data_IF_292863981292
#
_entry.id   IF_292863981292
#
_cell.length_a   1.000
_cell.length_b   1.000
_cell.length_c   1.000
_cell.angle_alpha   90.00
_cell.angle_beta   90.00
_cell.angle_gamma   90.00
#
_symmetry.space_group_name_H-M   'P 1'
#
loop_
_entity.id
_entity.type
_entity.pdbx_description
1 polymer ?
#
# COMPACT_ATOMS: atom_id res chain seq x y z
N UNK A 1 -22.47 -33.17 -5.45
CA UNK A 1 -22.54 -31.85 -6.05
C UNK A 1 -22.80 -30.68 -4.60
N UNK A 2 -22.27 -30.99 -4.16
CA UNK A 2 -22.18 -30.00 -2.52
C UNK A 2 -22.07 -28.36 -3.12
N UNK A 3 -23.14 -27.00 -3.07
CA UNK A 3 -23.39 -26.14 -3.20
C UNK A 3 -22.70 -24.86 -2.24
N UNK A 4 -21.65 -24.81 -1.76
CA UNK A 4 -21.12 -23.88 -0.56
C UNK A 4 -21.96 -22.29 -1.27
N UNK A 5 -23.09 -21.87 -0.98
CA UNK A 5 -23.50 -20.71 -1.98
C UNK A 5 -22.60 -19.86 -0.48
N UNK A 6 -22.16 -18.78 -1.02
CA UNK A 6 -22.10 -17.47 -0.35
C UNK A 6 -22.73 -16.48 -0.73
N UNK A 7 -23.52 -15.64 -0.38
CA UNK A 7 -24.45 -14.58 -1.23
C UNK A 7 -24.05 -14.05 -2.13
N UNK A 8 -22.80 -13.81 -1.98
CA UNK A 8 -22.54 -12.93 -3.37
C UNK A 8 -21.55 -13.25 -4.16
N UNK A 9 -20.80 -14.61 -4.08
CA UNK A 9 -19.97 -15.50 -4.80
C UNK A 9 -20.07 -17.16 -4.80
N UNK A 10 -20.55 -17.12 -5.79
CA UNK A 10 -21.04 -18.41 -6.43
C UNK A 10 -19.89 -19.38 -7.16
N UNK A 11 -19.44 -20.68 -5.60
CA UNK A 11 -18.31 -21.45 -6.92
C UNK A 11 -19.17 -23.28 -7.83
N UNK A 12 -18.72 -23.25 -8.61
CA UNK A 12 -18.94 -23.72 -9.94
C UNK A 12 -17.92 -24.54 -9.86
N UNK A 13 -18.24 -25.89 -9.59
CA UNK A 13 -17.70 -26.75 -10.47
C UNK A 13 -17.87 -27.67 -11.52
N UNK A 14 -17.29 -27.21 -12.62
CA UNK A 14 -17.49 -27.86 -13.79
C UNK A 14 -16.41 -28.84 -13.94
N UNK A 15 -16.69 -29.80 -14.56
CA UNK A 15 -15.89 -31.26 -15.02
C UNK A 15 -14.97 -30.74 -16.05
N UNK A 16 -13.70 -31.98 -15.56
CA UNK A 16 -12.71 -31.63 -16.40
C UNK A 16 -12.94 -31.93 -18.25
N UNK A 17 -12.70 -30.68 -18.90
CA UNK A 17 -12.68 -30.77 -20.10
C UNK A 17 -11.15 -31.37 -20.90
N UNK A 18 -10.83 -32.66 -21.61
CA UNK A 18 -10.07 -32.68 -22.20
C UNK A 18 -8.29 -32.89 -21.99
N UNK A 19 -8.77 -30.71 -22.22
CA UNK A 19 -7.28 -30.51 -22.16
C UNK A 19 -6.65 -29.98 -20.97
N UNK A 20 -6.55 -29.95 -19.82
CA UNK A 20 -6.25 -29.88 -18.72
C UNK A 20 -5.65 -28.85 -18.04
N UNK A 21 -6.81 -27.77 -18.27
CA UNK A 21 -6.40 -26.67 -18.08
C UNK A 21 -7.74 -26.28 -17.00
N UNK A 22 -8.16 -26.99 -16.47
CA UNK A 22 -8.99 -26.42 -15.26
C UNK A 22 -8.68 -25.30 -14.50
N UNK A 23 -8.72 -23.82 -15.12
CA UNK A 23 -8.73 -23.05 -14.31
C UNK A 23 -10.20 -22.46 -13.72
N UNK A 24 -10.12 -22.72 -12.28
CA UNK A 24 -11.73 -22.38 -11.51
C UNK A 24 -11.75 -21.74 -11.06
N UNK A 25 -12.53 -21.03 -12.25
CA UNK A 25 -12.55 -19.32 -12.50
C UNK A 25 -13.42 -19.34 -11.31
N UNK A 26 -13.52 -18.02 -9.93
CA UNK A 26 -14.26 -17.57 -9.51
C UNK A 26 -15.43 -16.89 -10.08
N UNK A 27 -16.07 -17.44 -10.23
CA UNK A 27 -17.99 -16.21 -10.80
C UNK A 27 -18.54 -15.25 -9.75
N UNK A 28 -18.25 -13.72 -10.30
CA UNK A 28 -18.87 -12.94 -9.26
C UNK A 28 -20.70 -12.60 -9.53
N UNK A 29 -21.34 -11.82 -9.13
CA UNK A 29 -22.72 -11.80 -9.39
C UNK A 29 -23.06 -11.17 -10.92
N UNK A 30 -23.56 -11.04 -11.88
CA UNK A 30 -23.89 -10.79 -13.03
C UNK A 30 -23.84 -9.63 -13.42
N UNK A 31 -24.15 -8.53 -12.23
CA UNK A 31 -23.75 -7.23 -12.57
C UNK A 31 -22.44 -6.97 -12.45
N UNK A 32 -21.42 -7.50 -11.60
CA UNK A 32 -19.63 -7.53 -11.65
C UNK A 32 -19.01 -7.85 -12.81
N UNK A 33 -19.35 -9.11 -12.99
CA UNK A 33 -19.15 -9.52 -14.65
C UNK A 33 -19.33 -8.96 -15.90
N UNK A 34 -20.79 -7.88 -15.87
CA UNK A 34 -21.09 -6.96 -16.87
C UNK A 34 -20.34 -5.86 -16.37
N UNK A 35 -19.73 -5.25 -15.39
CA UNK A 35 -18.35 -4.54 -14.79
C UNK A 35 -17.08 -4.51 -15.64
N UNK A 36 -16.58 -5.93 -15.04
CA UNK A 36 -15.65 -6.54 -15.41
C UNK A 36 -15.52 -6.12 -17.13
N UNK A 37 -16.78 -6.70 -17.86
CA UNK A 37 -16.70 -6.47 -19.63
C UNK A 37 -16.54 -5.05 -19.60
N UNK A 38 -16.80 -3.98 -18.92
CA UNK A 38 -16.63 -2.33 -18.94
C UNK A 38 -15.27 -1.81 -18.82
N UNK A 39 -14.91 -2.56 -18.02
CA UNK A 39 -13.16 -2.34 -17.37
C UNK A 39 -12.07 -2.81 -18.60
N UNK A 40 -12.60 -4.32 -18.97
CA UNK A 40 -12.27 -4.75 -19.67
C UNK A 40 -11.88 -4.04 -21.43
N UNK A 41 -12.82 -3.45 -21.64
CA UNK A 41 -12.96 -2.76 -22.98
C UNK A 41 -12.44 -1.70 -22.85
N UNK A 42 -12.44 -1.01 -21.97
CA UNK A 42 -11.59 0.67 -21.62
C UNK A 42 -10.47 0.10 -21.81
N UNK A 43 -9.51 -0.68 -21.27
CA UNK A 43 -8.26 -1.07 -21.64
C UNK A 43 -7.72 -1.76 -22.42
N UNK A 44 -8.49 -2.15 -22.96
CA UNK A 44 -8.22 -2.49 -24.65
C UNK A 44 -8.23 -1.19 -25.54
N UNK A 45 -9.05 -0.45 -25.40
CA UNK A 45 -9.20 0.91 -26.38
C UNK A 45 -8.04 2.17 -25.62
N UNK A 46 -7.71 1.69 -24.37
CA UNK A 46 -6.36 2.78 -23.78
C UNK A 46 -5.29 2.61 -24.16
N UNK A 47 -5.30 1.39 -23.82
CA UNK A 47 -3.62 0.64 -23.48
C UNK A 47 -2.43 0.82 -24.92
N UNK A 48 -1.40 0.82 -25.44
CA UNK A 48 -0.57 1.00 -26.43
C UNK A 48 -1.11 -0.56 -27.75
N UNK A 49 -1.37 -0.05 -28.63
CA UNK A 49 -1.35 -0.98 -29.64
C UNK A 49 -0.53 -2.56 -29.41
N UNK A 50 -0.89 -3.75 -29.35
CA UNK A 50 -0.10 -4.65 -28.98
C UNK A 50 0.33 -5.05 -27.61
N UNK A 51 -0.18 -4.53 -26.94
CA UNK A 51 0.21 -4.37 -24.85
C UNK A 51 -0.33 -5.69 -24.73
N UNK A 52 -1.08 -6.57 -25.05
CA UNK A 52 -1.42 -8.04 -24.60
C UNK A 52 -0.35 -9.13 -25.83
N UNK A 53 -0.16 -8.57 -26.84
CA UNK A 53 0.79 -9.66 -27.44
C UNK A 53 1.87 -10.34 -26.68
N UNK A 54 2.30 -11.44 -26.91
CA UNK A 54 3.32 -12.09 -26.11
C UNK A 54 4.78 -11.23 -26.55
N UNK A 55 5.31 -11.05 -25.72
CA UNK A 55 6.63 -9.88 -25.98
C UNK A 55 6.67 -8.67 -25.66
N UNK A 56 5.44 -8.25 -25.87
CA UNK A 56 5.30 -6.65 -26.13
C UNK A 56 6.02 -6.30 -24.92
N UNK A 57 6.80 -5.08 -25.16
CA UNK A 57 7.71 -3.89 -24.89
C UNK A 57 7.80 -3.04 -25.28
N UNK A 58 7.46 -1.88 -24.44
CA UNK A 58 7.48 -0.52 -24.62
C UNK A 58 8.56 0.13 -25.03
N UNK A 59 9.42 0.92 -26.16
CA UNK A 59 11.17 0.76 -26.32
C UNK A 59 11.14 1.76 -25.36
N UNK A 60 11.79 2.82 -25.14
CA UNK A 60 12.79 3.60 -23.95
C UNK A 60 11.56 5.37 -23.89
N UNK A 61 11.47 5.35 -25.36
CA UNK A 61 10.69 6.58 -25.58
C UNK A 61 9.51 6.35 -25.34
N UNK A 62 8.67 5.42 -25.72
CA UNK A 62 7.20 4.93 -25.77
C UNK A 62 6.73 4.89 -24.26
N UNK A 63 7.59 4.46 -23.86
CA UNK A 63 7.67 4.40 -22.20
C UNK A 63 7.49 5.59 -21.67
N UNK A 64 8.45 6.68 -22.02
CA UNK A 64 8.12 7.62 -21.07
C UNK A 64 7.56 8.41 -21.65
N UNK A 65 6.29 8.67 -23.16
CA UNK A 65 5.73 8.90 -23.36
C UNK A 65 4.16 8.36 -22.94
N UNK A 66 3.70 6.73 -22.38
CA UNK A 66 3.18 6.36 -21.84
C UNK A 66 2.88 6.88 -20.30
N UNK A 67 4.04 6.65 -19.61
CA UNK A 67 3.83 7.43 -18.31
C UNK A 67 3.43 8.41 -17.84
N UNK A 68 3.79 9.68 -19.06
CA UNK A 68 3.56 10.89 -19.06
C UNK A 68 1.53 10.97 -19.39
N UNK A 69 1.40 10.36 -20.53
CA UNK A 69 -0.27 10.57 -20.85
C UNK A 69 -1.28 9.52 -19.76
N UNK A 70 -0.32 8.48 -19.39
CA UNK A 70 -1.43 7.26 -18.86
C UNK A 70 -2.09 7.83 -17.49
N UNK A 71 -1.66 8.40 -16.64
CA UNK A 71 -2.15 9.49 -15.80
C UNK A 71 -3.71 10.09 -15.78
N UNK A 72 -3.53 11.02 -17.10
CA UNK A 72 -4.77 11.61 -17.71
C UNK A 72 -5.82 10.85 -18.47
N UNK A 73 -4.75 9.49 -18.65
CA UNK A 73 -6.23 8.78 -19.12
C UNK A 73 -7.31 7.94 -17.80
N UNK A 74 -6.64 7.58 -17.03
CA UNK A 74 -6.70 7.20 -15.69
C UNK A 74 -8.13 7.86 -14.79
N UNK A 75 -7.93 9.14 -15.27
CA UNK A 75 -8.32 10.72 -14.88
C UNK A 75 -9.37 10.72 -15.40
N UNK A 76 -9.55 11.07 -16.72
CA UNK A 76 -10.67 11.29 -17.69
C UNK A 76 -11.34 9.86 -17.59
N UNK A 77 -11.21 8.67 -17.66
CA UNK A 77 -12.13 7.48 -17.50
C UNK A 77 -12.61 7.37 -16.01
N UNK A 78 -12.20 8.14 -15.30
CA UNK A 78 -13.00 8.16 -13.97
C UNK A 78 -11.98 6.80 -13.15
N UNK A 79 -11.12 6.41 -13.29
CA UNK A 79 -10.41 4.99 -12.86
C UNK A 79 -9.98 5.41 -11.47
N UNK A 80 -9.20 6.61 -10.92
CA UNK A 80 -8.45 6.90 -10.26
C UNK A 80 -9.67 6.99 -8.80
N UNK A 81 -9.23 6.95 -7.51
CA UNK A 81 -10.33 6.50 -6.56
C UNK A 81 -11.55 6.42 -7.22
N UNK A 82 -12.12 5.54 -7.54
CA UNK A 82 -13.30 5.38 -8.14
C UNK A 82 -14.73 4.34 -7.23
N UNK A 83 -13.98 4.49 -6.54
CA UNK A 83 -14.76 4.10 -5.08
C UNK A 83 -15.06 5.51 -4.26
N UNK A 84 -14.78 6.24 -4.17
CA UNK A 84 -14.91 7.39 -3.63
C UNK A 84 -16.59 7.92 -4.62
N UNK A 85 -17.33 8.59 -3.25
CA UNK A 85 -18.34 9.06 -4.00
C UNK A 85 -18.31 9.94 -4.83
N UNK A 86 -19.42 9.78 -5.83
CA UNK A 86 -20.13 10.68 -7.20
C UNK A 86 -19.73 12.25 -7.04
N UNK A 87 -19.96 12.84 -5.90
CA UNK A 87 -20.13 13.95 -5.54
C UNK A 87 -18.86 14.67 -5.42
N UNK A 88 -17.93 14.28 -4.50
CA UNK A 88 -15.89 14.12 -4.67
C UNK A 88 -15.33 13.49 -5.75
N UNK A 89 -16.16 13.51 -7.30
CA UNK A 89 -15.08 12.74 -8.54
C UNK A 89 -14.93 11.75 -8.56
N UNK A 90 -15.30 10.79 -7.51
CA UNK A 90 -15.85 9.08 -8.12
C UNK A 90 -16.60 8.68 -8.97
N UNK A 91 -16.69 7.32 -9.24
CA UNK A 91 -17.48 6.56 -9.90
C UNK A 91 -18.72 5.74 -9.18
N UNK A 92 -18.20 6.07 -7.36
CA UNK A 92 -18.81 5.38 -6.61
C UNK A 92 -19.34 3.98 -6.28
N UNK A 93 -17.92 3.39 -7.09
CA UNK A 93 -18.23 1.67 -6.90
C UNK A 93 -18.10 1.20 -5.73
N UNK A 94 -19.52 -0.21 -5.43
CA UNK A 94 -19.07 -0.88 -4.39
C UNK A 94 -18.18 -1.73 -4.49
N UNK A 95 -17.76 -2.16 -3.50
CA UNK A 95 -16.77 -3.25 -2.88
C UNK A 95 -16.51 -4.39 -3.87
N UNK A 96 -17.40 -4.54 -4.43
CA UNK A 96 -17.24 -5.82 -5.36
C UNK A 96 -16.32 -5.35 -6.89
N UNK A 97 -16.96 -4.11 -6.98
CA UNK A 97 -16.81 -3.54 -8.60
C UNK A 97 -15.54 -2.84 -7.95
N UNK A 98 -15.00 -2.71 -7.12
CA UNK A 98 -13.54 -1.82 -6.61
C UNK A 98 -12.44 -3.03 -6.90
N UNK A 99 -12.99 -4.66 -6.35
CA UNK A 99 -12.03 -5.77 -6.06
C UNK A 99 -12.14 -5.57 -7.96
N UNK A 100 -13.42 -5.95 -9.06
CA UNK A 100 -13.02 -6.95 -10.27
C UNK A 100 -12.37 -5.08 -10.86
N UNK A 101 -12.14 -3.68 -10.70
CA UNK A 101 -11.14 -2.92 -11.18
C UNK A 101 -9.84 -3.19 -11.07
N UNK A 102 -9.80 -3.45 -9.45
CA UNK A 102 -8.28 -3.85 -9.32
C UNK A 102 -7.83 -5.44 -9.78
N UNK A 103 -8.51 -6.44 -10.33
CA UNK A 103 -8.49 -7.35 -10.64
C UNK A 103 -7.95 -7.57 -12.36
N UNK A 104 -8.81 -6.54 -12.95
CA UNK A 104 -8.78 -6.34 -14.49
C UNK A 104 -7.52 -5.66 -14.83
N UNK A 105 -7.07 -4.73 -14.11
CA UNK A 105 -5.88 -3.61 -14.30
C UNK A 105 -4.40 -4.62 -14.22
N UNK A 106 -4.99 -6.06 -12.71
CA UNK A 106 -3.96 -6.48 -12.43
C UNK A 106 -3.48 -7.52 -13.68
N UNK A 107 -4.67 -7.76 -14.06
CA UNK A 107 -4.94 -8.93 -15.47
C UNK A 107 -4.29 -8.23 -16.80
N UNK A 108 -4.29 -7.28 -17.08
CA UNK A 108 -3.93 -6.43 -18.05
C UNK A 108 -2.50 -5.85 -17.87
N UNK A 109 -1.65 -6.05 -16.67
CA UNK A 109 -0.51 -5.42 -16.12
C UNK A 109 -0.73 -4.10 -16.30
N UNK A 110 -1.77 -3.34 -16.54
CA UNK A 110 -1.88 -1.73 -16.18
C UNK A 110 -1.93 -1.65 -15.46
N UNK A 111 -0.56 -0.35 -14.95
CA UNK A 111 -0.36 0.54 -14.11
C UNK A 111 -1.55 1.57 -13.48
N UNK A 112 -1.62 1.28 -12.31
CA UNK A 112 -2.51 2.35 -11.74
C UNK A 112 -1.49 3.29 -11.23
N UNK A 113 -2.36 4.39 -11.00
CA UNK A 113 -1.69 5.38 -10.78
C UNK A 113 -1.34 5.41 -9.19
N UNK A 114 0.02 5.97 -8.67
CA UNK A 114 1.39 5.44 -7.49
C UNK A 114 1.23 6.64 -6.49
N UNK A 115 0.07 7.30 -6.26
CA UNK A 115 -0.25 7.89 -4.95
C UNK A 115 -0.77 7.49 -4.33
N UNK A 116 -0.25 6.25 -3.50
CA UNK A 116 -0.14 5.93 -1.73
C UNK A 116 -0.83 6.98 -0.99
N UNK A 117 -0.57 7.90 -0.59
CA UNK A 117 -0.74 8.73 0.35
C UNK A 117 -2.40 9.93 -0.28
N UNK A 118 -1.94 10.22 -1.08
CA UNK A 118 -3.73 10.72 -1.62
C UNK A 118 -4.79 9.89 -1.90
N UNK A 119 -4.29 8.87 -2.49
CA UNK A 119 -5.55 8.06 -3.10
C UNK A 119 -6.10 7.00 -1.95
N UNK A 120 -5.16 6.50 -0.76
CA UNK A 120 -5.47 5.66 -0.29
C UNK A 120 -5.43 5.67 1.54
N UNK A 121 -4.66 7.26 1.73
CA UNK A 121 -4.72 7.16 2.93
C UNK A 121 -5.72 8.78 3.35
N UNK A 122 -4.51 9.66 2.97
CA UNK A 122 -5.60 10.97 2.90
C UNK A 122 -7.11 11.24 2.42
N UNK A 123 -6.64 11.06 1.54
CA UNK A 123 -8.41 11.04 0.45
C UNK A 123 -9.52 10.27 1.18
N UNK A 124 -9.66 9.07 1.35
CA UNK A 124 -10.29 8.37 2.38
C UNK A 124 -10.57 9.47 4.12
N UNK A 125 -9.28 9.37 4.43
CA UNK A 125 -9.61 10.06 5.81
C UNK A 125 -10.15 11.26 5.74
N UNK A 126 -10.35 12.03 5.02
CA UNK A 126 -11.28 13.24 4.34
C UNK A 126 -12.21 13.24 4.27
N UNK A 127 -13.06 11.90 3.11
CA UNK A 127 -13.98 11.82 3.40
C UNK A 127 -14.50 11.62 4.62
N UNK A 128 -14.07 10.62 5.56
CA UNK A 128 -15.04 9.91 6.64
C UNK A 128 -14.55 11.32 7.64
N UNK A 129 -13.90 11.99 7.56
CA UNK A 129 -13.10 12.94 8.78
C UNK A 129 -13.03 14.64 8.61
N UNK A 130 -13.19 15.13 7.12
CA UNK A 130 -12.76 16.12 6.97
C UNK A 130 -14.04 17.24 6.75
N UNK A 131 -13.89 18.39 7.16
CA UNK A 131 -15.21 19.09 6.28
C UNK A 131 -15.28 19.49 5.30
N UNK A 132 -16.69 19.59 4.78
CA UNK A 132 -16.60 19.93 3.66
C UNK A 132 -15.97 20.89 3.12
N UNK A 133 -15.40 21.59 3.49
CA UNK A 133 -14.70 23.21 2.72
C UNK A 133 -13.47 22.04 2.32
N UNK A 134 -12.96 21.55 3.11
CA UNK A 134 -11.48 20.57 3.19
C UNK A 134 -11.95 19.33 2.17
N UNK A 135 -13.15 18.88 2.02
CA UNK A 135 -13.02 18.04 0.64
C UNK A 135 -13.16 18.62 -0.52
N UNK A 136 -14.13 19.58 -0.57
CA UNK A 136 -13.86 20.89 -1.82
C UNK A 136 -12.62 21.15 -2.42
N UNK A 137 -11.44 21.60 -1.11
CA UNK A 137 -10.15 22.11 -1.38
C UNK A 137 -9.32 20.86 -1.64
N UNK A 138 -9.52 19.54 -0.94
CA UNK A 138 -8.27 18.91 -1.57
C UNK A 138 -8.90 17.27 -2.47
N UNK A 139 -10.04 17.19 -2.23
CA UNK A 139 -10.14 15.95 -2.92
C UNK A 139 -9.74 15.97 -4.35
N UNK A 140 -10.09 17.32 -5.18
CA UNK A 140 -10.07 17.25 -6.80
C UNK A 140 -8.99 16.98 -7.08
N UNK A 141 -7.68 17.60 -5.84
CA UNK A 141 -6.03 18.19 -6.57
C UNK A 141 -5.54 16.87 -5.94
N UNK A 142 -6.27 16.21 -5.12
CA UNK A 142 -5.66 14.37 -5.13
C UNK A 142 -5.93 13.96 -6.47
N UNK A 143 -7.23 13.66 -6.46
CA UNK A 143 -7.74 12.83 -8.22
C UNK A 143 -7.03 13.36 -9.24
N UNK A 144 -6.86 14.83 -9.44
CA UNK A 144 -5.99 15.28 -10.14
C UNK A 144 -4.79 14.74 -10.62
N UNK A 145 -3.71 14.44 -9.36
CA UNK A 145 -2.59 14.06 -9.02
C UNK A 145 -1.70 15.31 -8.83
N UNK A 146 -2.19 16.62 -8.67
CA UNK A 146 -1.57 18.23 -8.57
C UNK A 146 -1.10 18.05 -7.29
N UNK A 147 -1.75 17.34 -6.54
CA UNK A 147 -1.41 17.73 -4.59
C UNK A 147 -0.70 16.54 -4.53
N UNK A 148 0.97 16.45 -3.91
CA UNK A 148 1.18 14.98 -3.66
C UNK A 148 1.24 15.22 -1.89
N UNK A 149 0.65 14.15 -1.70
CA UNK A 149 0.67 14.04 -0.19
C UNK A 149 2.36 12.83 0.84
N UNK A 150 2.83 13.51 1.68
CA UNK A 150 3.48 12.69 2.72
C UNK A 150 2.80 12.49 4.02
N UNK A 151 3.09 11.21 4.63
CA UNK A 151 2.72 11.20 6.02
C UNK A 151 3.44 11.30 7.41
N UNK A 152 3.37 12.56 7.95
CA UNK A 152 4.16 12.98 9.73
C UNK A 152 3.75 11.90 10.73
N UNK A 153 4.22 10.96 10.24
CA UNK A 153 3.73 10.40 12.09
C UNK A 153 4.78 9.82 12.76
N UNK A 154 5.90 9.36 12.49
CA UNK A 154 6.66 8.77 13.03
C UNK A 154 8.04 9.45 13.49
N UNK A 155 8.31 9.80 15.18
CA UNK A 155 9.36 11.09 15.36
C UNK A 155 10.83 9.77 15.75
N UNK A 156 12.21 10.08 15.49
CA UNK A 156 13.03 9.05 16.13
C UNK A 156 12.65 8.36 17.49
N UNK A 157 12.23 8.82 18.49
CA UNK A 157 11.77 8.30 19.08
C UNK A 157 9.96 7.67 19.74
N UNK A 158 9.56 7.90 18.56
CA UNK A 158 8.04 7.58 18.93
C UNK A 158 7.75 6.64 17.56
N UNK A 159 8.07 5.81 17.10
CA UNK A 159 7.20 5.22 15.51
C UNK A 159 6.30 3.45 16.37
N UNK A 160 6.42 2.45 17.18
CA UNK A 160 5.77 1.92 17.55
C UNK A 160 4.83 2.41 18.59
N UNK A 161 5.40 3.09 19.70
CA UNK A 161 5.24 4.05 20.69
C UNK A 161 4.43 5.22 19.86
N UNK A 162 4.09 5.51 18.81
CA UNK A 162 3.40 6.27 18.61
C UNK A 162 2.66 7.64 18.84
N UNK A 163 1.76 6.98 20.01
CA UNK A 163 1.07 8.08 20.84
C UNK A 163 2.47 9.01 21.77
N UNK A 164 3.58 8.56 21.87
CA UNK A 164 4.26 9.30 22.60
C UNK A 164 4.86 10.39 21.83
N UNK A 165 4.30 10.87 20.71
CA UNK A 165 5.05 12.07 19.75
C UNK A 165 5.29 13.27 20.77
N UNK A 166 5.93 14.30 20.38
CA UNK A 166 7.00 15.36 20.93
C UNK A 166 6.22 16.65 20.09
N UNK A 167 6.34 16.36 18.47
CA UNK A 167 6.04 17.57 17.70
C UNK A 167 4.96 18.18 18.05
N UNK A 168 5.15 19.50 18.52
CA UNK A 168 4.03 19.94 18.93
C UNK A 168 3.49 21.37 17.95
N UNK A 169 2.07 21.87 18.22
CA UNK A 169 1.47 22.40 17.14
C UNK A 169 0.55 23.57 18.08
N UNK A 170 0.85 24.30 18.12
CA UNK A 170 0.71 25.93 18.83
C UNK A 170 -0.54 26.67 18.35
N UNK A 171 -1.67 27.17 18.32
CA UNK A 171 -2.73 27.98 17.86
C UNK A 171 -1.98 29.69 18.11
N UNK A 172 -1.35 30.19 17.10
CA UNK A 172 -1.26 31.72 16.89
C UNK A 172 -2.14 32.32 16.01
N UNK A 173 -3.04 32.62 16.57
CA UNK A 173 -4.34 33.55 15.93
C UNK A 173 -4.68 32.83 14.81
N UNK A 174 -4.56 33.21 13.57
CA UNK A 174 -5.51 32.32 12.74
C UNK A 174 -4.69 30.96 12.04
N UNK A 175 -3.47 30.41 12.16
CA UNK A 175 -2.05 30.04 12.37
C UNK A 175 -1.75 28.68 13.40
N UNK A 176 -1.68 27.26 13.12
CA UNK A 176 -0.40 26.49 14.21
C UNK A 176 0.59 27.38 14.18
N UNK A 177 1.34 26.84 14.94
CA UNK A 177 2.94 27.04 14.90
C UNK A 177 3.37 25.56 15.20
N UNK A 178 3.96 24.68 14.23
CA UNK A 178 4.66 23.55 14.58
C UNK A 178 6.12 23.61 14.69
N UNK A 179 6.57 22.61 15.73
CA UNK A 179 8.01 22.47 15.94
C UNK A 179 7.76 21.21 16.20
N UNK A 180 9.34 20.94 15.82
CA UNK A 180 9.38 19.02 15.63
C UNK A 180 10.59 18.42 14.56
N UNK A 181 10.37 17.17 14.51
CA UNK A 181 11.05 16.24 13.47
C UNK A 181 10.20 14.82 13.69
N UNK A 182 9.97 14.76 12.47
CA UNK A 182 9.61 13.40 12.14
C UNK A 182 10.67 12.71 11.02
N UNK A 183 10.48 11.27 11.27
CA UNK A 183 11.15 10.62 10.42
C UNK A 183 10.85 9.67 9.65
N UNK A 184 11.30 8.70 8.67
CA UNK A 184 10.36 7.74 7.90
C UNK A 184 9.39 8.57 7.13
N UNK A 185 9.61 9.93 6.26
CA UNK A 185 8.67 10.45 5.93
C UNK A 185 8.66 9.96 4.17
N UNK A 186 8.04 9.06 3.30
CA UNK A 186 8.14 8.18 2.38
C UNK A 186 8.14 9.69 1.77
N UNK A 187 8.74 9.66 0.15
CA UNK A 187 8.88 10.70 -0.52
C UNK A 187 8.49 12.47 0.04
N UNK A 188 8.96 12.71 0.99
CA UNK A 188 8.23 13.92 1.63
C UNK A 188 9.59 14.95 0.72
N UNK A 189 10.17 14.77 0.53
CA UNK A 189 11.16 15.51 -0.50
C UNK A 189 10.21 16.50 -1.56
N UNK A 190 9.07 15.28 -2.14
CA UNK A 190 8.45 15.42 -3.34
C UNK A 190 7.09 16.03 -2.68
N UNK A 191 6.75 16.05 -1.80
CA UNK A 191 5.15 16.78 -1.02
C UNK A 191 4.55 17.67 -1.05
N UNK A 192 3.50 18.30 -1.50
CA UNK A 192 3.29 19.56 -1.78
C UNK A 192 2.41 19.76 -0.13
N UNK A 193 2.49 18.56 0.58
CA UNK A 193 1.76 18.57 1.41
C UNK A 193 1.90 17.38 2.95
N UNK A 194 2.12 17.42 4.20
CA UNK A 194 2.29 16.44 4.77
C UNK A 194 0.82 16.29 5.65
N UNK A 195 0.20 15.29 6.09
CA UNK A 195 -0.75 14.93 6.96
C UNK A 195 -0.18 14.78 7.93
N UNK A 196 0.04 15.32 9.15
CA UNK A 196 0.95 15.48 10.10
C UNK A 196 -0.03 15.22 12.16
N UNK A 197 0.53 14.64 12.46
CA UNK A 197 0.61 13.56 13.85
C UNK A 197 0.65 14.68 15.16
N UNK A 198 0.48 15.98 15.39
CA UNK A 198 1.42 17.26 16.62
C UNK A 198 0.54 17.06 17.84
N UNK A 199 1.54 17.13 18.66
CA UNK A 199 0.77 17.69 20.49
C UNK A 199 0.29 19.15 20.69
N UNK A 200 -0.90 18.77 20.38
CA UNK A 200 -2.04 20.27 20.47
C UNK A 200 -1.59 20.69 21.49
N UNK A 201 -2.15 19.18 22.89
CA UNK A 201 -2.47 19.84 24.05
C UNK A 201 -1.47 18.69 25.12
N UNK A 202 -0.62 19.49 25.60
CA UNK A 202 0.69 18.46 26.18
C UNK A 202 0.25 17.87 27.77
N UNK A 203 -1.11 18.85 28.53
CA UNK A 203 -1.20 18.30 29.61
C UNK A 203 -2.25 17.20 29.61
N UNK A 204 -2.80 17.03 28.35
CA UNK A 204 -3.53 15.92 28.28
C UNK A 204 -3.15 14.55 28.19
N UNK A 205 -4.13 13.51 28.74
CA UNK A 205 -3.19 12.34 28.60
C UNK A 205 -2.88 11.83 27.03
N UNK A 206 -1.92 10.99 27.19
CA UNK A 206 -0.85 10.37 25.81
C UNK A 206 -1.88 10.38 24.27
N UNK A 207 -2.98 9.98 24.24
CA UNK A 207 -3.93 9.86 23.38
C UNK A 207 -4.90 11.01 23.12
N UNK A 208 -5.31 11.42 23.90
CA UNK A 208 -5.99 12.85 23.99
C UNK A 208 -5.75 14.07 23.31
N UNK A 209 -4.45 14.65 23.87
CA UNK A 209 -3.92 15.68 23.23
C UNK A 209 -3.29 15.48 21.72
N UNK A 210 -3.50 14.51 20.81
CA UNK A 210 -3.28 15.05 19.94
C UNK A 210 -4.19 15.50 18.41
N UNK A 211 -3.48 16.00 17.39
CA UNK A 211 -3.73 16.51 16.37
C UNK A 211 -3.41 15.75 14.99
N UNK A 212 -4.99 16.09 14.18
CA UNK A 212 -4.56 15.79 13.01
C UNK A 212 -4.23 16.99 12.10
N UNK A 213 -2.77 17.52 11.63
CA UNK A 213 -2.74 18.55 10.58
C UNK A 213 -2.79 18.45 9.34
N UNK A 214 -2.81 19.07 8.10
CA UNK A 214 -2.41 18.98 6.76
C UNK A 214 -2.06 20.26 6.55
N UNK A 215 -0.70 19.87 6.28
CA UNK A 215 0.41 20.43 6.46
C UNK A 215 1.64 21.28 5.39
N UNK A 216 1.44 22.26 4.83
CA UNK A 216 2.06 22.61 3.50
C UNK A 216 3.14 22.46 3.64
N UNK A 217 4.35 21.93 2.71
CA UNK A 217 5.36 21.40 2.66
C UNK A 217 6.43 22.26 1.78
N UNK A 218 6.05 23.14 1.39
CA UNK A 218 6.72 24.34 0.44
C UNK A 218 6.78 25.59 1.52
N UNK A 219 6.80 25.52 2.22
CA UNK A 219 7.01 27.04 3.19
C UNK A 219 9.02 27.26 3.74
N UNK A 220 9.11 28.12 4.63
CA UNK A 220 9.98 28.80 5.56
C UNK A 220 9.28 27.96 6.65
N UNK A 221 10.32 27.14 7.23
CA UNK A 221 10.43 26.38 8.69
C UNK A 221 10.21 25.18 8.62
N UNK A 222 10.27 24.48 7.20
CA UNK A 222 10.15 23.25 6.74
C UNK A 222 11.36 23.02 5.69
N UNK A 223 11.90 21.73 6.47
CA UNK A 223 13.70 21.74 6.31
C UNK A 223 13.48 19.57 5.66
N UNK A 224 13.41 19.47 4.36
CA UNK A 224 13.11 17.54 4.54
C UNK A 224 14.69 17.30 3.88
N UNK A 225 15.14 16.03 4.64
CA UNK A 225 16.34 15.36 4.26
C UNK A 225 16.08 14.36 4.41
N UNK A 226 17.01 13.46 3.17
CA UNK A 226 16.50 12.34 2.67
C UNK A 226 17.55 11.35 3.33
N UNK A 227 17.07 10.10 4.00
CA UNK A 227 17.49 8.69 4.25
C UNK A 227 18.10 8.30 2.94
N UNK A 228 19.50 7.95 3.33
CA UNK A 228 19.96 6.82 2.31
C UNK A 228 19.72 5.53 2.27
N UNK A 229 19.34 4.82 1.91
CA UNK A 229 19.09 3.73 2.17
C UNK A 229 20.33 2.73 1.59
N UNK A 230 20.27 1.29 1.95
CA UNK A 230 21.15 0.48 1.67
C UNK A 230 21.43 0.45 -0.03
N UNK A 231 20.85 0.94 -0.76
CA UNK A 231 20.76 0.94 -2.63
C UNK A 231 21.08 2.32 -3.21
N UNK A 232 21.39 2.59 -2.41
CA UNK A 232 21.55 4.53 -2.39
C UNK A 232 20.55 5.41 -2.85
N UNK A 233 19.41 5.14 -2.68
CA UNK A 233 18.06 5.56 -2.63
C UNK A 233 17.62 6.62 -1.55
N UNK A 234 16.85 7.38 -1.59
CA UNK A 234 16.50 8.16 -0.68
C UNK A 234 15.18 8.37 -0.66
N UNK A 235 13.92 7.46 -0.65
CA UNK A 235 12.64 7.58 -0.39
C UNK A 235 12.18 8.10 0.86
N UNK A 236 13.07 7.60 1.60
CA UNK A 236 12.52 8.26 3.43
C UNK A 236 12.88 9.13 3.62
N UNK A 237 12.54 10.00 4.15
CA UNK A 237 12.91 11.06 4.77
C UNK A 237 12.90 11.86 6.38
N UNK A 238 13.82 12.19 6.84
CA UNK A 238 13.88 13.26 7.87
C UNK A 238 12.69 14.66 7.96
N UNK A 239 11.96 15.15 8.37
CA UNK A 239 11.27 16.49 7.95
C UNK A 239 11.60 17.24 9.31
N UNK A 240 12.08 18.63 9.51
CA UNK A 240 12.35 19.40 10.43
C UNK A 240 11.39 20.41 10.19
N UNK A 241 10.58 21.03 11.36
CA UNK A 241 9.65 21.68 11.70
C UNK A 241 10.19 22.65 12.75
N UNK A 242 10.38 24.16 12.00
CA UNK A 242 10.83 24.96 12.93
C UNK A 242 10.14 26.58 12.62
N UNK A 243 9.36 26.56 13.53
CA UNK A 243 7.81 27.66 13.31
C UNK A 243 7.18 27.53 12.10
N UNK A 244 7.35 26.45 11.94
CA UNK A 244 6.17 26.01 10.48
C UNK A 244 4.76 26.41 10.56
N UNK A 245 4.10 26.94 9.60
CA UNK A 245 2.63 27.58 9.69
C UNK A 245 1.72 26.72 8.77
N UNK A 246 0.39 26.59 9.39
CA UNK A 246 -0.52 25.45 8.61
C UNK A 246 -1.50 26.38 9.35
N UNK A 247 -2.66 26.71 8.47
CA UNK A 247 -3.87 27.30 8.77
C UNK A 247 -4.69 26.70 9.92
N UNK A 248 -5.15 27.65 10.69
CA UNK A 248 -6.31 26.64 12.20
C UNK A 248 -7.54 26.21 11.42
N UNK A 249 -8.17 26.29 9.97
CA UNK A 249 -9.34 25.13 9.51
C UNK A 249 -8.86 23.85 8.93
N UNK A 250 -7.15 23.91 9.22
CA UNK A 250 -6.41 22.42 7.98
C UNK A 250 -6.40 21.28 9.82
N UNK A 251 -6.98 21.03 10.24
CA UNK A 251 -7.54 20.41 11.55
C UNK A 251 -8.28 19.36 10.96
N UNK A 252 -8.31 17.78 10.54
CA UNK A 252 -9.12 17.13 10.15
C UNK A 252 -9.72 16.59 11.73
N UNK A 253 -11.14 16.48 11.57
CA UNK A 253 -11.20 15.71 12.91
C UNK A 253 -11.49 16.34 14.02
N UNK A 254 -11.24 17.41 13.69
CA UNK A 254 -10.94 18.66 15.47
C UNK A 254 -10.34 18.32 16.21
N UNK A 255 -9.62 19.61 16.80
CA UNK A 255 -8.80 19.56 17.62
C UNK A 255 -8.36 18.40 19.33
N UNK A 256 -7.56 17.97 18.94
CA UNK A 256 -7.50 16.67 20.19
C UNK A 256 -7.67 15.46 19.51
N UNK A 257 -8.58 15.12 18.30
CA UNK A 257 -8.77 13.94 18.50
C UNK A 257 -8.09 13.24 17.02
N UNK A 258 -7.02 13.84 16.77
CA UNK A 258 -5.69 13.22 15.76
C UNK A 258 -5.79 11.80 16.25
N UNK A 259 -5.49 11.10 17.54
CA UNK A 259 -5.45 9.80 17.36
C UNK A 259 -6.46 8.85 16.89
N UNK A 260 -7.97 9.59 17.04
CA UNK A 260 -9.17 8.78 16.33
C UNK A 260 -8.76 9.01 14.65
N UNK A 261 -8.58 9.99 14.46
CA UNK A 261 -8.54 10.09 12.74
C UNK A 261 -7.17 9.45 12.34
N UNK A 262 -5.91 9.09 13.38
CA UNK A 262 -5.10 8.80 12.65
C UNK A 262 -5.16 7.10 12.30
N UNK A 263 -6.18 6.38 13.37
CA UNK A 263 -6.58 4.85 13.51
C UNK A 263 -7.28 4.56 12.72
N UNK A 264 -7.80 5.65 11.83
CA UNK A 264 -8.80 5.47 10.60
C UNK A 264 -8.18 5.29 9.39
N UNK A 265 -6.71 6.46 9.08
CA UNK A 265 -6.06 5.93 8.56
C UNK A 265 -5.44 5.42 8.52
N UNK A 266 -4.71 4.58 9.09
CA UNK A 266 -3.97 3.00 9.57
C UNK A 266 -5.54 1.84 9.39
N UNK A 267 -6.47 2.26 9.12
CA UNK A 267 -7.45 0.79 8.96
C UNK A 267 -7.63 1.18 7.49
N UNK A 268 -7.41 2.28 6.53
CA UNK A 268 -7.44 2.15 5.11
C UNK A 268 -6.09 1.82 4.70
N UNK A 269 -5.13 1.92 5.05
CA UNK A 269 -3.96 1.32 4.96
C UNK A 269 -3.58 -0.36 4.58
N UNK A 270 -4.92 -1.22 5.74
CA UNK A 270 -5.00 -2.84 5.29
C UNK A 270 -5.76 -3.10 4.73
N UNK A 271 -6.64 -2.16 4.22
CA UNK A 271 -7.95 -2.60 3.68
C UNK A 271 -8.23 -2.72 1.89
N UNK A 272 -7.43 -2.33 1.51
CA UNK A 272 -7.43 -2.63 -0.47
C UNK A 272 -6.64 -3.14 -0.84
N UNK A 273 -5.18 -3.45 -0.06
CA UNK A 273 -4.70 -4.61 -0.81
C UNK A 273 -5.01 -6.24 -0.15
N UNK A 274 -6.08 -6.42 0.99
CA UNK A 274 -6.12 -7.85 0.80
C UNK A 274 -6.62 -8.81 -0.19
N UNK A 275 -7.31 -8.80 -1.40
CA UNK A 275 -7.68 -8.85 -2.43
C UNK A 275 -6.95 -9.57 -3.31
N UNK A 276 -6.02 -8.57 -3.52
CA UNK A 276 -5.36 -8.62 -4.93
C UNK A 276 -3.79 -8.25 -4.89
N UNK A 277 -3.42 -8.24 -3.43
CA UNK A 277 -2.30 -8.14 -2.80
C UNK A 277 -0.72 -9.37 -3.03
N UNK A 278 -1.59 -10.49 -3.00
CA UNK A 278 -0.65 -11.82 -3.78
C UNK A 278 -0.47 -11.72 -4.90
N UNK A 279 -0.87 -10.91 -5.74
CA UNK A 279 -0.63 -10.74 -7.14
C UNK A 279 0.85 -10.59 -7.53
N UNK A 280 1.10 -9.28 -6.57
CA UNK A 280 2.97 -9.29 -6.56
C UNK A 280 3.65 -10.22 -6.01
N UNK A 281 3.27 -11.21 -5.25
CA UNK A 281 4.10 -12.86 -4.97
C UNK A 281 3.83 -13.64 -6.27
N UNK A 282 2.98 -13.91 -6.57
CA UNK A 282 2.48 -14.69 -7.47
C UNK A 282 3.61 -14.46 -8.62
N UNK A 283 3.70 -12.82 -9.17
CA UNK A 283 4.64 -12.45 -10.80
C UNK A 283 6.44 -12.75 -9.83
N UNK A 284 6.72 -12.76 -8.65
CA UNK A 284 7.91 -13.18 -8.15
C UNK A 284 8.12 -14.17 -7.89
N UNK A 285 7.32 -14.99 -7.76
CA UNK A 285 7.31 -16.69 -7.34
C UNK A 285 8.18 -17.39 -9.48
N UNK A 286 6.97 -16.51 -10.40
CA UNK A 286 7.02 -16.67 -12.06
C UNK A 286 8.41 -16.24 -12.24
N UNK A 287 8.98 -15.20 -11.71
CA UNK A 287 10.25 -14.86 -11.86
C UNK A 287 11.18 -15.90 -11.17
N UNK A 288 11.37 -16.41 -10.09
CA UNK A 288 12.06 -16.90 -9.41
C UNK A 288 12.47 -18.25 -10.17
N UNK A 289 11.02 -19.17 -10.39
CA UNK A 289 10.85 -19.91 -11.05
C UNK A 289 11.39 -19.71 -12.48
N UNK A 290 11.46 -18.91 -13.64
CA UNK A 290 12.25 -18.93 -14.75
C UNK A 290 13.55 -18.78 -14.21
N UNK A 291 14.10 -17.82 -13.60
CA UNK A 291 15.48 -17.78 -13.29
C UNK A 291 16.27 -19.36 -12.81
N UNK A 292 15.13 -19.93 -11.92
CA UNK A 292 15.68 -21.17 -11.78
C UNK A 292 15.92 -21.91 -12.75
N UNK A 293 14.97 -22.46 -13.68
CA UNK A 293 14.97 -23.17 -14.97
C UNK A 293 15.97 -22.91 -15.40
N UNK A 294 16.11 -21.62 -15.90
CA UNK A 294 17.45 -20.92 -16.59
C UNK A 294 18.68 -21.70 -16.14
N UNK A 295 19.06 -21.18 -15.34
CA UNK A 295 20.38 -21.14 -14.06
C UNK A 295 20.80 -22.89 -13.82
N UNK A 296 20.01 -23.37 -13.78
CA UNK A 296 19.68 -24.75 -13.50
C UNK A 296 19.72 -25.54 -11.63
N UNK A 297 19.25 -23.89 -11.17
CA UNK A 297 18.62 -24.30 -9.88
C UNK A 297 17.85 -24.71 -9.47
N UNK A 298 16.85 -25.11 -10.34
CA UNK A 298 15.70 -25.90 -10.15
C UNK A 298 15.85 -26.99 -9.44
N UNK A 299 17.29 -27.87 -9.76
CA UNK A 299 17.73 -29.18 -9.93
C UNK A 299 18.29 -29.37 -8.43
N UNK A 300 18.26 -28.54 -7.38
CA UNK A 300 18.30 -28.22 -6.35
C UNK A 300 17.28 -29.20 -5.71
N UNK A 301 16.94 -29.48 -4.69
CA UNK A 301 16.19 -30.20 -4.04
C UNK A 301 15.31 -28.99 -2.90
N UNK A 302 16.67 -28.45 -2.18
CA UNK A 302 16.14 -27.40 -1.02
C UNK A 302 16.11 -25.94 -1.74
N UNK A 303 16.28 -25.54 -3.02
CA UNK A 303 15.36 -24.43 -3.78
C UNK A 303 14.33 -25.29 -4.59
N UNK A 304 13.70 -26.15 -4.86
CA UNK A 304 12.43 -26.49 -5.05
C UNK A 304 11.49 -26.41 -4.12
N UNK A 305 12.07 -27.11 -2.66
CA UNK A 305 11.07 -27.14 -1.48
C UNK A 305 10.70 -25.38 -0.96
N UNK A 306 11.62 -24.89 -1.07
CA UNK A 306 11.53 -23.92 -0.50
C UNK A 306 10.41 -22.84 -1.58
N UNK A 307 10.71 -22.73 -2.92
CA UNK A 307 9.97 -22.64 -3.79
C UNK A 307 8.24 -23.09 -3.80
N UNK A 308 8.49 -24.41 -3.78
CA UNK A 308 6.98 -24.99 -3.17
C UNK A 308 6.23 -24.37 -2.00
N UNK A 309 7.17 -23.99 -0.75
CA UNK A 309 6.61 -23.46 0.01
C UNK A 309 6.40 -22.14 0.29
N UNK A 310 6.81 -21.56 -0.68
CA UNK A 310 6.37 -19.48 -1.14
C UNK A 310 5.25 -20.18 -1.87
N UNK A 311 5.31 -20.89 -2.97
CA UNK A 311 4.11 -20.68 -3.53
C UNK A 311 2.51 -21.17 -2.86
N UNK A 312 2.32 -22.09 -1.38
CA UNK A 312 1.56 -22.36 -0.90
C UNK A 312 1.48 -21.59 0.00
N UNK A 313 2.29 -20.58 0.39
CA UNK A 313 2.28 -19.35 1.47
C UNK A 313 1.44 -18.32 0.64
N UNK A 314 1.87 -17.99 -0.57
CA UNK A 314 1.26 -16.64 -1.32
C UNK A 314 -0.35 -17.16 -1.77
N UNK A 315 -1.01 -18.56 -2.31
CA UNK A 315 -2.08 -19.36 -2.37
C UNK A 315 -2.46 -19.09 -1.03
N UNK A 316 -2.28 -19.27 -0.08
CA UNK A 316 -2.92 -18.88 1.61
C UNK A 316 -3.05 -17.25 1.61
N UNK A 317 -2.39 -16.25 1.25
CA UNK A 317 -2.44 -14.84 1.42
C UNK A 317 -3.89 -14.78 0.04
N UNK A 318 -4.22 -15.17 -1.13
CA UNK A 318 -5.04 -15.52 -1.78
C UNK A 318 -6.51 -15.46 -1.25
N UNK A 319 -6.37 -16.92 -0.49
CA UNK A 319 -7.69 -17.51 0.09
C UNK A 319 -8.10 -16.50 0.81
N UNK A 320 -6.91 -15.97 1.97
CA UNK A 320 -7.48 -14.99 3.25
C UNK A 320 -8.06 -13.74 2.78
N UNK A 321 -7.66 -12.90 1.36
CA UNK A 321 -7.90 -12.24 0.74
C UNK A 321 -9.51 -12.39 0.44
N UNK A 322 -9.37 -13.36 -0.31
CA UNK A 322 -11.09 -14.19 -0.69
C UNK A 322 -12.12 -14.42 0.61
N UNK A 323 -11.58 -14.68 1.59
CA UNK A 323 -12.56 -14.63 2.78
C UNK A 323 -12.50 -13.65 3.65
N UNK A 324 -11.91 -12.91 3.56
CA UNK A 324 -12.78 -10.94 3.60
C UNK A 324 -13.10 -10.41 3.56
N UNK A 325 -12.98 -10.86 1.98
CA UNK A 325 -14.47 -9.74 0.80
C UNK A 325 -14.98 -10.12 1.00
N UNK A 326 -15.61 -11.90 1.37
CA UNK A 326 -16.84 -12.61 1.73
C UNK A 326 -17.33 -12.36 3.26
N UNK A 327 -16.92 -11.92 3.64
CA UNK A 327 -17.47 -11.52 5.09
C UNK A 327 -17.07 -9.92 4.96
N UNK A 328 -17.11 -9.20 4.16
CA UNK A 328 -17.18 -7.91 4.20
C UNK A 328 -18.40 -7.50 2.96
N UNK A 329 -18.48 -8.32 1.88
CA UNK A 329 -19.74 -8.65 1.71
C UNK A 329 -21.37 -9.25 2.23
N UNK A 330 -20.76 -9.70 3.23
CA UNK A 330 -21.68 -10.37 3.99
C UNK A 330 -22.32 -9.56 5.27
N UNK A 331 -21.49 -8.04 5.38
CA UNK A 331 -21.26 -7.13 6.55
C UNK A 331 -21.27 -7.86 7.63
N UNK A 332 -20.38 -8.85 7.59
CA UNK A 332 -19.38 -9.36 8.82
C UNK A 332 -18.49 -8.32 9.67
N UNK A 333 -18.55 -8.17 10.91
CA UNK A 333 -17.34 -6.80 11.62
C UNK A 333 -16.99 -7.63 12.57
N UNK A 334 -16.89 -8.90 12.70
CA UNK A 334 -16.67 -9.97 13.87
C UNK A 334 -15.02 -9.92 13.55
N UNK A 335 -14.74 -10.67 15.34
CA UNK A 335 -13.34 -10.50 15.62
C UNK A 335 -12.46 -11.19 14.24
N UNK A 336 -12.87 -12.26 13.47
CA UNK A 336 -12.56 -12.43 12.47
C UNK A 336 -11.88 -12.12 11.36
N UNK A 337 -13.04 -11.33 10.93
CA UNK A 337 -12.27 -9.96 9.86
C UNK A 337 -11.37 -9.48 10.18
N UNK A 338 -11.27 -8.80 11.40
CA UNK A 338 -10.72 -7.93 12.01
C UNK A 338 -8.95 -8.98 12.60
N UNK A 339 -9.06 -10.04 12.90
CA UNK A 339 -8.17 -10.77 12.96
C UNK A 339 -7.29 -11.25 11.75
N UNK A 340 -7.76 -10.91 10.51
CA UNK A 340 -7.26 -11.40 8.92
C UNK A 340 -6.40 -9.98 9.01
N UNK A 341 -6.83 -8.99 9.13
CA UNK A 341 -5.86 -7.89 8.62
C UNK A 341 -4.35 -7.73 9.47
N UNK A 342 -4.89 -7.76 10.79
CA UNK A 342 -3.39 -7.93 11.35
C UNK A 342 -2.46 -9.21 10.99
N UNK A 343 -3.36 -10.37 11.11
CA UNK A 343 -2.38 -11.42 10.49
C UNK A 343 -1.98 -11.60 9.70
N UNK A 344 -2.74 -11.33 8.15
CA UNK A 344 -1.75 -11.15 6.99
C UNK A 344 -1.09 -10.36 6.64
N UNK A 345 -0.87 -8.97 7.79
CA UNK A 345 0.47 -8.16 7.50
C UNK A 345 1.53 -9.05 7.76
N UNK A 346 1.62 -9.48 8.96
CA UNK A 346 2.63 -10.06 9.90
C UNK A 346 3.34 -11.44 8.56
N UNK A 347 1.57 -12.18 8.17
CA UNK A 347 2.22 -13.40 7.28
C UNK A 347 3.17 -13.15 6.17
N UNK A 348 2.32 -11.96 5.20
CA UNK A 348 2.79 -11.47 4.41
C UNK A 348 4.38 -10.57 4.12
N UNK A 349 4.63 -10.22 5.40
CA UNK A 349 5.98 -9.76 5.70
C UNK A 349 7.05 -10.59 6.09
N UNK A 350 6.63 -11.39 6.71
CA UNK A 350 7.69 -12.66 7.36
C UNK A 350 7.61 -13.62 5.99
N UNK A 351 6.66 -14.04 5.43
CA UNK A 351 7.08 -14.84 4.31
C UNK A 351 7.92 -14.23 3.24
N UNK A 352 7.37 -12.50 2.42
CA UNK A 352 8.66 -11.88 1.58
C UNK A 352 10.13 -11.96 1.83
N UNK A 353 10.24 -11.98 2.90
CA UNK A 353 11.85 -11.65 3.37
C UNK A 353 12.48 -13.14 2.96
N UNK A 354 11.68 -14.18 3.29
CA UNK A 354 12.42 -15.37 3.17
C UNK A 354 12.13 -15.39 1.66
N UNK A 355 11.08 -15.18 1.07
CA UNK A 355 11.43 -15.16 -0.75
C UNK A 355 12.71 -14.79 -1.20
N UNK A 356 12.95 -13.50 -0.57
CA UNK A 356 13.82 -12.53 -1.15
C UNK A 356 15.33 -13.16 -1.15
N UNK A 357 15.44 -13.97 -0.15
CA UNK A 357 16.42 -14.77 0.95
C UNK A 357 16.77 -15.77 -0.50
N UNK A 358 15.23 -16.30 -0.56
CA UNK A 358 15.36 -17.28 -1.96
C UNK A 358 15.68 -17.02 -3.14
N UNK A 359 14.95 -15.66 -3.50
CA UNK A 359 15.89 -15.24 -4.93
C UNK A 359 16.83 -14.88 -5.10
N UNK A 360 17.83 -14.68 -3.57
CA UNK A 360 19.38 -14.39 -3.53
C UNK A 360 19.93 -15.92 -4.14
N UNK A 361 19.53 -16.55 -3.44
CA UNK A 361 20.19 -18.17 -3.31
C UNK A 361 19.87 -18.91 -4.69
N UNK A 362 18.82 -18.27 -5.50
CA UNK A 362 18.60 -19.12 -6.89
C UNK A 362 19.47 -18.43 -7.80
N UNK A 363 19.83 -16.72 -7.46
CA UNK A 363 20.54 -16.26 -8.56
C UNK A 363 22.50 -16.64 -8.09
N UNK A 364 22.97 -16.79 -6.75
CA UNK A 364 23.58 -16.75 -6.69
C UNK A 364 24.68 -16.10 -7.06
N UNK A 365 25.68 -16.34 -7.14
CA UNK A 365 27.03 -14.86 -7.35
C UNK A 365 26.07 -13.73 -7.91
N UNK A 366 25.54 -14.48 -8.70
CA UNK A 366 24.78 -12.83 -9.50
C UNK A 366 24.31 -12.22 -9.27
N UNK A 367 23.27 -12.19 -8.07
CA UNK A 367 23.16 -11.59 -7.10
C UNK A 367 23.81 -10.37 -6.76
N UNK A 368 24.78 -10.54 -6.39
CA UNK A 368 26.20 -9.25 -5.91
C UNK A 368 26.54 -8.90 -7.68
N UNK A 369 26.32 -8.70 -8.51
CA UNK A 369 26.44 -7.95 -9.88
C UNK A 369 26.01 -6.56 -9.42
N UNK A 370 26.55 -5.56 -9.87
CA UNK A 370 26.14 -4.39 -10.02
C UNK A 370 25.05 -4.52 -11.57
N UNK A 371 23.55 -3.94 -11.83
CA UNK A 371 23.15 -3.68 -12.86
C UNK A 371 23.32 -3.07 -13.71
N UNK A 372 23.80 -3.07 -14.33
CA UNK A 372 24.19 -1.39 -15.39
C UNK A 372 23.49 -1.33 -16.44
N UNK A 373 22.52 -2.18 -16.62
CA UNK A 373 21.37 -2.71 -17.82
C UNK A 373 19.97 -2.37 -17.87
N UNK A 374 18.91 -2.34 -18.90
CA UNK A 374 17.94 -2.09 -18.38
C UNK A 374 16.68 -3.37 -18.51
N UNK A 375 17.41 -4.72 -18.41
CA UNK A 375 17.27 -6.07 -18.81
C UNK A 375 16.93 -6.39 -16.61
N UNK A 376 16.10 -5.86 -15.79
CA UNK A 376 16.11 -5.59 -14.48
C UNK A 376 14.34 -6.72 -14.60
N UNK A 377 14.08 -7.19 -15.81
CA UNK A 377 13.22 -8.76 -15.87
C UNK A 377 11.97 -8.10 -14.74
N UNK A 378 11.86 -7.13 -15.03
CA UNK A 378 9.96 -6.37 -14.53
C UNK A 378 9.95 -6.85 -13.03
N UNK A 379 10.38 -6.98 -12.31
CA UNK A 379 10.78 -7.26 -10.99
C UNK A 379 9.25 -6.68 -10.17
N UNK A 380 8.41 -7.11 -9.43
CA UNK A 380 7.47 -6.57 -9.04
C UNK A 380 7.69 -6.10 -7.64
N UNK A 381 7.04 -4.67 -7.51
CA UNK A 381 7.51 -3.88 -6.02
C UNK A 381 8.95 -3.33 -5.76
N UNK A 382 9.84 -3.25 -6.77
CA UNK A 382 10.88 -2.58 -6.72
C UNK A 382 10.90 -0.81 -6.45
N UNK A 383 10.67 -0.38 -5.00
CA UNK A 383 10.01 0.92 -5.24
C UNK A 383 12.28 1.53 -5.88
N UNK A 384 12.01 2.83 -6.69
CA UNK A 384 13.09 3.62 -6.73
C UNK A 384 12.94 4.70 -7.30
N UNK A 385 13.66 5.80 -6.57
CA UNK A 385 13.34 7.44 -6.87
C UNK A 385 14.42 7.15 -7.78
N UNK A 386 13.32 7.25 -9.08
CA UNK A 386 14.50 7.11 -10.31
C UNK A 386 15.40 8.11 -10.54
N UNK A 387 14.79 9.51 -9.78
CA UNK A 387 15.21 10.77 -9.99
C UNK A 387 16.59 11.00 -8.96
N UNK A 388 16.85 9.91 -8.04
CA UNK A 388 18.19 9.79 -7.33
C UNK A 388 19.24 9.21 -7.96
N UNK A 389 20.33 9.45 -8.57
CA UNK A 389 21.24 8.12 -8.71
C UNK A 389 21.63 7.33 -7.59
N UNK A 390 20.82 6.39 -7.51
CA UNK A 390 21.23 5.05 -6.30
C UNK A 390 22.54 4.66 -6.87
N UNK A 391 22.79 3.42 -6.16
CA UNK A 391 24.20 2.15 -6.56
C UNK A 391 22.74 1.96 -7.60
N UNK A 392 23.62 0.88 -8.42
CA UNK A 392 23.04 0.45 -9.92
C UNK A 392 22.88 -1.11 -9.68
N UNK A 393 21.56 -1.46 -8.28
CA UNK A 393 21.18 -2.79 -8.01
C UNK A 393 20.09 -3.06 -8.67
N UNK A 394 20.08 -4.93 -9.18
CA UNK A 394 18.86 -4.98 -10.12
C UNK A 394 17.49 -4.43 -8.79
N UNK A 395 16.05 -5.05 -9.80
CA UNK A 395 15.09 -4.58 -9.09
C UNK A 395 14.91 -5.64 -7.86
N UNK A 396 15.26 -6.71 -8.07
CA UNK A 396 15.56 -7.92 -7.07
C UNK A 396 16.12 -7.50 -6.07
N UNK A 397 16.99 -6.89 -6.01
CA UNK A 397 17.85 -6.49 -4.80
C UNK A 397 17.48 -5.43 -4.23
N UNK A 398 17.18 -4.18 -5.10
CA UNK A 398 16.41 -3.21 -4.26
C UNK A 398 15.17 -3.97 -3.34
N UNK A 399 14.00 -4.84 -3.80
CA UNK A 399 12.92 -5.28 -3.50
C UNK A 399 13.56 -6.36 -2.16
N UNK A 400 15.09 -7.26 -2.06
CA UNK A 400 15.09 -7.60 -0.98
C UNK A 400 15.68 -6.42 0.02
N UNK A 401 16.18 -5.43 -0.23
CA UNK A 401 16.72 -4.93 0.66
C UNK A 401 15.57 -4.10 1.46
N UNK A 402 14.81 -3.90 0.27
CA UNK A 402 13.02 -2.78 1.09
C UNK A 402 12.58 -3.71 1.92
N UNK A 403 12.70 -5.58 1.66
CA UNK A 403 12.28 -6.31 2.16
C UNK A 403 12.74 -6.63 3.46
N UNK A 404 13.68 -5.83 4.29
CA UNK A 404 14.06 -6.40 5.53
C UNK A 404 13.15 -5.35 6.52
N UNK A 405 12.67 -3.97 5.91
CA UNK A 405 11.99 -2.62 6.74
C UNK A 405 9.96 -3.63 6.80
N UNK A 406 10.01 -4.20 5.88
CA UNK A 406 8.34 -4.84 6.08
C UNK A 406 8.32 -5.52 7.22
N UNK A 407 8.74 -6.15 7.78
CA UNK A 407 8.50 -6.51 9.09
C UNK A 407 8.16 -5.39 10.22
N UNK A 408 8.57 -4.05 10.06
CA UNK A 408 9.29 -2.94 10.84
C UNK A 408 7.77 -1.95 10.73
N UNK A 409 7.88 -1.38 9.71
CA UNK A 409 6.39 0.07 9.28
C UNK A 409 5.14 -1.17 9.12
N UNK A 410 4.01 0.07 9.44
CA UNK A 410 2.97 -0.36 9.58
C UNK A 410 2.81 -1.13 10.60
N UNK A 411 3.28 -1.27 11.29
CA UNK A 411 2.79 -1.84 12.91
C UNK A 411 3.75 -2.79 13.01
N UNK A 412 5.02 -2.98 13.49
CA UNK A 412 6.09 -4.12 13.58
C UNK A 412 5.36 -5.44 14.09
N UNK A 413 6.02 -6.53 13.27
CA UNK A 413 4.89 -7.92 13.90
C UNK A 413 5.36 -7.89 15.33
N UNK A 414 5.60 -7.63 16.42
CA UNK A 414 5.63 -7.95 17.46
C UNK A 414 4.32 -7.12 17.88
N UNK A 415 4.03 -5.80 17.34
CA UNK A 415 3.16 -5.02 17.57
C UNK A 415 1.83 -5.74 17.00
N UNK A 416 2.02 -6.20 15.82
CA UNK A 416 0.41 -7.42 15.00
C UNK A 416 0.67 -8.39 16.23
N UNK A 417 1.32 -9.02 16.76
CA UNK A 417 1.23 -10.65 18.23
C UNK A 417 0.35 -9.99 19.16
N UNK A 418 1.25 -8.19 19.55
CA UNK A 418 0.13 -7.75 20.14
C UNK A 418 -1.28 -7.41 20.28
N UNK A 419 -2.05 -7.04 19.17
CA UNK A 419 -3.02 -6.92 18.45
C UNK A 419 -4.19 -8.43 18.41
N UNK A 420 -3.47 -9.04 17.79
CA UNK A 420 -4.11 -10.68 17.77
C UNK A 420 -4.42 -11.24 19.18
N UNK A 421 -3.37 -10.81 20.52
CA UNK A 421 -3.12 -11.53 21.67
C UNK A 421 -4.36 -11.16 22.25
N UNK A 422 -4.17 -9.90 22.55
CA UNK A 422 -4.90 -8.85 23.10
C UNK A 422 -6.57 -8.56 22.81
N UNK A 423 -6.29 -7.93 21.47
CA UNK A 423 -8.20 -7.88 21.07
C UNK A 423 -8.60 -8.81 20.00
N UNK A 424 -8.22 -9.87 19.51
CA UNK A 424 -8.62 -11.01 18.73
C UNK A 424 -8.54 -12.50 20.32
N UNK A 425 -7.69 -12.55 20.52
CA UNK A 425 -7.52 -13.76 21.71
C UNK A 425 -8.66 -13.62 23.32
N UNK A 426 -8.10 -12.18 23.05
CA UNK A 426 -8.56 -11.85 24.82
C UNK A 426 -7.79 -12.02 26.03
N UNK A 427 -6.48 -12.36 25.23
CA UNK A 427 -5.25 -12.76 26.13
C UNK A 427 -4.97 -10.92 27.41
N UNK A 428 -4.96 -11.49 28.52
CA UNK A 428 -4.23 -10.20 29.43
C UNK A 428 -3.25 -9.72 28.51
N UNK A 429 -3.21 -8.22 28.81
CA UNK A 429 -2.15 -7.24 28.10
C UNK A 429 -0.65 -7.61 28.76
N UNK A 430 0.64 -7.40 28.92
CA UNK A 430 1.59 -7.55 29.43
C UNK A 430 1.76 -6.78 29.95
N UNK A 431 2.32 -6.97 31.44
CA UNK A 431 2.16 -6.35 33.02
C UNK A 431 3.81 -4.86 32.32
N UNK A 432 2.93 -3.38 32.50
CA UNK A 432 3.62 -2.68 32.38
C UNK A 432 5.11 -2.75 33.95
N UNK A 433 6.70 -2.51 33.30
CA UNK A 433 7.34 -2.42 34.29
C UNK A 433 7.17 -1.89 35.65
N UNK A 434 7.52 -2.38 36.52
CA UNK A 434 7.24 -1.69 37.51
C UNK A 434 7.98 -0.14 37.70
N UNK A 435 7.35 1.28 37.96
CA UNK A 435 7.59 2.19 37.86
C UNK A 435 7.33 3.27 36.78
N UNK A 436 6.34 2.58 35.40
CA UNK A 436 5.81 4.04 35.09
C UNK A 436 4.28 3.65 35.33
N UNK A 437 3.73 5.35 35.46
CA UNK A 437 2.67 5.42 36.04
C UNK A 437 1.61 5.30 34.19
#
# INVERSE_FOLDING_TARGET
MSRLCFACVTFVWTEASATGQNRRMLTYTPEAEAFRKEVKSWLVANLPKGWFDKGFELSGDERKKFNAEWPSKLFEGGWICATWPKEYGGKGLDTLQGVVLAEEFANAKAPMRADFFGDTLVGPTLLQWGTEEQKKEFLPQILSGKMRWCQGFSEPNSGSDLASLKTTAVLDGDEWVINGQKVWTTQGHHADYCFLLTRTDQAAAKHAGISYLLVPMRQKGVEVRGIVQPDGTAEFCEVFFTDARCPKDNVVGGVNNGWQVANSTLAFERGMSATTGYRRFEEEYRLMLIAAKKNGAINDVSIRQRLMQYYTKYQILRYNGLRSLGATLEGKKDMGVISLGATNKMYWTEMHQRAMELALDIHGADSMLINTGPEDGGWPGAQRDKRREGYPVSAMMSSFFFSRSETIWGGTSQIQRNIVGERVLGLPKEPKPSGEK
#
